data_IF_517851441827
#
_entry.id   IF_517851441827
#
_cell.length_a   1.000
_cell.length_b   1.000
_cell.length_c   1.000
_cell.angle_alpha   90.00
_cell.angle_beta   90.00
_cell.angle_gamma   90.00
#
_symmetry.space_group_name_H-M   'P 1'
#
loop_
_entity.id
_entity.type
_entity.pdbx_description
1 polymer ?
#
# COMPACT_ATOMS: atom_id res chain seq x y z
N UNK A 1 -4.59 -12.96 -25.11
CA UNK A 1 -4.70 -13.41 -23.59
C UNK A 1 -3.82 -13.77 -22.99
N UNK A 2 -2.88 -12.88 -22.75
CA UNK A 2 -1.49 -13.40 -22.22
C UNK A 2 -2.28 -13.43 -20.52
N UNK A 3 -2.28 -14.75 -19.56
CA UNK A 3 -2.49 -14.85 -18.48
C UNK A 3 -0.89 -14.34 -18.06
N UNK A 4 -0.33 -12.89 -17.39
CA UNK A 4 0.96 -12.61 -16.62
C UNK A 4 0.31 -13.12 -14.86
N UNK A 5 1.93 -14.28 -15.41
CA UNK A 5 1.70 -14.75 -13.61
C UNK A 5 2.66 -13.61 -12.83
N UNK A 6 1.33 -13.24 -11.66
CA UNK A 6 2.41 -12.22 -10.91
C UNK A 6 3.20 -13.26 -9.95
N UNK A 7 3.93 -13.71 -9.52
CA UNK A 7 4.83 -14.72 -8.84
C UNK A 7 5.38 -14.09 -7.65
N UNK A 8 4.73 -13.43 -6.72
CA UNK A 8 5.49 -12.69 -5.59
C UNK A 8 6.47 -13.42 -5.01
N UNK A 9 7.82 -13.64 -5.10
CA UNK A 9 8.65 -14.08 -4.56
C UNK A 9 9.43 -12.87 -3.61
N UNK A 10 9.05 -12.78 -2.36
CA UNK A 10 10.13 -12.02 -1.52
C UNK A 10 11.73 -11.91 -1.99
N UNK A 11 12.27 -11.31 -2.84
CA UNK A 11 13.54 -11.33 -3.64
C UNK A 11 14.59 -11.24 -2.47
N UNK A 12 15.17 -11.69 -1.42
CA UNK A 12 15.97 -12.12 -0.87
C UNK A 12 17.57 -12.12 -2.01
N UNK A 13 18.68 -10.99 -1.88
CA UNK A 13 20.01 -10.94 -2.80
C UNK A 13 19.96 -12.87 -3.45
N UNK A 14 19.91 -13.68 -3.25
CA UNK A 14 20.30 -14.74 -3.60
C UNK A 14 19.34 -15.10 -4.80
N UNK A 15 17.54 -14.42 -4.88
CA UNK A 15 17.16 -15.29 -5.63
C UNK A 15 16.96 -14.07 -6.48
N UNK A 16 17.47 -13.27 -6.62
CA UNK A 16 17.27 -12.43 -7.88
C UNK A 16 18.11 -13.55 -8.82
N UNK A 17 19.07 -13.64 -8.80
CA UNK A 17 20.20 -14.26 -10.14
C UNK A 17 19.45 -16.03 -10.52
N UNK A 18 18.78 -16.17 -10.03
CA UNK A 18 17.49 -17.54 -10.13
C UNK A 18 16.08 -16.70 -10.80
N UNK A 19 15.62 -16.07 -10.35
CA UNK A 19 14.83 -15.46 -11.42
C UNK A 19 14.86 -14.94 -12.93
N UNK A 20 16.18 -14.13 -12.58
CA UNK A 20 16.55 -13.69 -14.11
C UNK A 20 17.06 -15.05 -14.95
N UNK A 21 17.17 -16.42 -14.47
CA UNK A 21 17.56 -17.21 -15.46
C UNK A 21 16.35 -17.50 -15.97
N UNK A 22 15.55 -17.50 -15.85
CA UNK A 22 13.73 -17.63 -16.26
C UNK A 22 13.44 -16.82 -17.43
N UNK A 23 13.29 -17.65 -18.66
CA UNK A 23 12.59 -17.18 -19.54
C UNK A 23 11.21 -16.59 -19.88
N UNK A 24 10.93 -16.20 -18.61
CA UNK A 24 9.33 -15.50 -18.49
C UNK A 24 9.47 -14.48 -18.69
N UNK A 25 8.69 -13.26 -19.59
CA UNK A 25 8.66 -12.04 -18.99
C UNK A 25 7.84 -11.81 -17.58
N UNK A 26 8.99 -11.43 -16.40
CA UNK A 26 8.37 -11.08 -15.15
C UNK A 26 8.78 -9.66 -15.20
N UNK A 27 8.25 -9.25 -14.58
CA UNK A 27 7.68 -7.67 -14.51
C UNK A 27 7.91 -7.34 -12.33
N UNK A 28 9.33 -7.05 -12.65
CA UNK A 28 10.28 -7.08 -11.24
C UNK A 28 9.45 -5.63 -10.09
N UNK A 29 9.00 -5.52 -9.48
CA UNK A 29 9.01 -3.87 -8.71
C UNK A 29 10.11 -4.11 -7.57
N UNK A 30 11.00 -2.67 -7.59
CA UNK A 30 11.86 -3.26 -6.54
C UNK A 30 10.92 -1.47 -5.52
N UNK A 31 10.98 -2.06 -4.20
CA UNK A 31 10.79 -1.08 -4.03
C UNK A 31 11.59 -0.88 -2.61
N UNK A 32 12.49 1.02 -2.45
CA UNK A 32 13.42 1.50 -1.60
C UNK A 32 12.82 1.31 0.18
N UNK A 33 13.23 0.19 0.48
CA UNK A 33 12.82 0.72 2.22
C UNK A 33 12.77 1.46 2.88
N UNK A 34 14.32 2.39 2.98
CA UNK A 34 14.41 3.30 3.49
C UNK A 34 12.86 4.71 3.45
N UNK A 35 12.80 4.50 2.05
CA UNK A 35 11.67 5.43 1.59
C UNK A 35 10.07 4.95 2.32
N UNK A 36 10.48 3.32 2.74
CA UNK A 36 9.01 3.27 2.93
C UNK A 36 8.91 3.17 4.33
N UNK A 37 9.94 3.43 5.28
CA UNK A 37 10.10 3.39 6.88
C UNK A 37 9.84 5.19 7.64
N UNK A 38 9.82 6.11 6.66
CA UNK A 38 10.44 7.29 6.74
C UNK A 38 9.22 8.28 6.88
N UNK A 39 8.84 8.99 7.39
CA UNK A 39 7.16 9.40 7.31
C UNK A 39 6.93 10.39 6.29
N UNK A 40 6.06 9.93 5.95
CA UNK A 40 5.70 10.65 4.49
C UNK A 40 5.53 11.76 4.05
N UNK A 41 4.87 12.38 5.02
CA UNK A 41 4.64 13.65 5.23
C UNK A 41 5.78 14.66 5.26
N UNK A 42 7.54 13.94 5.54
CA UNK A 42 8.02 15.18 5.53
C UNK A 42 9.05 14.55 3.76
N UNK A 43 8.72 13.87 3.23
CA UNK A 43 9.76 13.14 2.45
C UNK A 43 8.79 12.95 0.64
N UNK A 44 7.41 12.97 0.45
CA UNK A 44 6.32 13.55 -0.36
C UNK A 44 6.99 15.10 -0.54
N UNK A 45 7.15 15.87 -0.19
CA UNK A 45 7.73 17.36 -0.56
C UNK A 45 8.91 17.52 -1.31
N UNK A 46 9.51 16.99 -1.08
CA UNK A 46 11.25 16.37 -1.61
C UNK A 46 11.39 15.70 -2.63
N UNK A 47 10.16 14.61 -3.11
CA UNK A 47 9.78 13.70 -4.01
C UNK A 47 9.57 14.15 -4.96
N UNK A 48 8.45 14.88 -4.78
CA UNK A 48 7.87 15.76 -6.09
C UNK A 48 8.51 17.15 -6.24
N UNK A 49 9.43 16.92 -6.86
CA UNK A 49 10.04 17.80 -8.26
C UNK A 49 9.11 18.16 -9.04
N UNK A 50 8.33 19.26 -8.45
CA UNK A 50 7.54 19.72 -9.50
C UNK A 50 7.54 20.11 -11.03
N UNK A 51 7.64 18.90 -11.96
CA UNK A 51 7.42 19.35 -13.26
C UNK A 51 6.63 19.92 -13.80
N UNK A 52 6.83 21.53 -14.26
CA UNK A 52 6.16 22.47 -14.78
C UNK A 52 4.96 21.78 -15.68
N UNK A 53 3.96 21.07 -15.17
CA UNK A 53 2.72 20.38 -15.49
C UNK A 53 2.28 21.92 -16.98
N UNK A 54 2.09 22.64 -16.30
CA UNK A 54 1.71 23.86 -17.70
C UNK A 54 2.55 24.53 -18.46
N UNK A 55 2.45 24.05 -19.84
CA UNK A 55 3.68 24.58 -20.74
C UNK A 55 2.75 26.32 -20.66
N UNK A 56 4.07 26.96 -21.17
CA UNK A 56 3.47 28.94 -21.08
C UNK A 56 2.44 28.70 -21.77
N UNK A 57 0.85 29.27 -21.44
CA UNK A 57 0.28 29.88 -22.58
C UNK A 57 0.75 31.53 -22.77
N UNK A 58 1.15 31.55 -24.27
CA UNK A 58 1.01 33.02 -24.73
C UNK A 58 0.06 33.76 -25.00
N UNK A 59 -0.37 34.28 -23.45
CA UNK A 59 -1.65 34.97 -23.59
C UNK A 59 -1.58 36.19 -24.70
N UNK A 60 -2.81 36.37 -25.77
CA UNK A 60 -2.88 37.43 -26.44
C UNK A 60 -2.86 39.08 -25.41
N UNK A 61 -2.08 39.75 -25.72
CA UNK A 61 -2.04 40.64 -25.00
C UNK A 61 -2.53 41.66 -26.12
N UNK A 62 -3.83 42.59 -25.27
CA UNK A 62 -5.33 43.51 -25.74
C UNK A 62 -4.67 44.10 -26.85
N UNK A 63 -3.68 44.34 -27.20
CA UNK A 63 -2.99 45.50 -28.32
C UNK A 63 -2.76 44.64 -29.86
N UNK A 64 -2.91 43.64 -29.33
CA UNK A 64 -2.78 42.36 -30.95
C UNK A 64 -4.04 42.14 -31.34
N UNK A 65 -5.14 42.20 -30.43
CA UNK A 65 -6.75 42.17 -30.73
C UNK A 65 -7.06 43.82 -31.32
N UNK A 66 -6.13 44.41 -31.13
CA UNK A 66 -6.60 45.89 -31.67
C UNK A 66 -6.18 46.02 -34.06
N UNK A 67 -5.58 45.25 -34.09
CA UNK A 67 -5.24 45.63 -35.51
C UNK A 67 -6.69 44.70 -35.99
N UNK A 68 -7.32 44.39 -35.48
CA UNK A 68 -9.09 44.26 -36.51
C UNK A 68 -9.92 45.42 -36.52
N UNK A 69 -9.21 46.51 -36.25
CA UNK A 69 -9.94 47.94 -36.89
C UNK A 69 -10.05 47.94 -38.70
N UNK A 70 -11.04 47.60 -39.08
CA UNK A 70 -12.13 47.13 -40.57
C UNK A 70 -11.11 48.54 -40.88
N UNK A 71 -10.56 49.13 -42.22
CA UNK A 71 -10.30 49.77 -43.09
C UNK A 71 -11.72 50.31 -43.80
N UNK A 72 -11.65 52.10 -43.16
CA UNK A 72 -13.26 52.05 -44.09
C UNK A 72 -12.80 52.41 -45.82
N UNK A 73 -13.51 51.49 -46.73
CA UNK A 73 -13.62 51.24 -48.06
C UNK A 73 -14.00 52.23 -48.87
N UNK A 74 -12.78 53.66 -49.09
CA UNK A 74 -12.64 54.51 -50.09
C UNK A 74 -11.69 54.44 -50.88
N UNK A 75 -11.82 54.13 -52.07
CA UNK A 75 -11.22 54.55 -53.23
C UNK A 75 -10.25 53.70 -53.60
N UNK A 76 -9.35 53.57 -54.95
CA UNK A 76 -8.51 52.37 -55.09
C UNK A 76 -7.10 52.71 -54.54
N UNK A 77 -6.78 53.25 -53.88
CA UNK A 77 -5.63 53.48 -53.38
C UNK A 77 -5.84 52.76 -52.08
N UNK A 78 -7.17 52.14 -51.49
CA UNK A 78 -7.56 51.11 -50.56
C UNK A 78 -7.32 49.82 -50.71
N UNK A 79 -7.25 49.75 -52.11
CA UNK A 79 -7.08 48.09 -52.63
C UNK A 79 -5.75 47.52 -52.73
N UNK A 80 -4.84 48.18 -52.04
CA UNK A 80 -3.70 48.27 -51.69
C UNK A 80 -3.28 47.67 -50.50
N UNK A 81 -3.80 48.97 -50.04
CA UNK A 81 -3.87 49.22 -48.08
C UNK A 81 -4.92 47.91 -47.50
N UNK A 82 -5.92 47.57 -48.47
CA UNK A 82 -6.47 46.59 -47.94
C UNK A 82 -5.93 45.19 -47.89
N UNK A 83 -5.44 44.96 -49.27
CA UNK A 83 -4.35 43.30 -49.49
C UNK A 83 -3.39 43.46 -48.48
N UNK A 84 -2.44 44.27 -48.09
CA UNK A 84 -1.43 44.86 -46.85
C UNK A 84 -2.19 44.20 -45.42
N UNK A 85 -3.23 44.80 -45.55
CA UNK A 85 -3.79 44.84 -44.17
C UNK A 85 -3.96 43.37 -43.99
N UNK A 86 -4.96 42.83 -45.04
CA UNK A 86 -5.66 41.02 -44.65
C UNK A 86 -4.16 40.57 -44.87
N UNK A 87 -3.20 40.75 -45.00
CA UNK A 87 -2.32 39.66 -45.23
C UNK A 87 -1.67 39.76 -43.88
N UNK A 88 -1.17 40.83 -43.53
CA UNK A 88 -0.56 40.83 -42.19
C UNK A 88 -1.59 40.71 -40.57
N UNK A 89 -2.98 40.79 -40.84
CA UNK A 89 -3.87 39.93 -40.28
C UNK A 89 -3.66 38.57 -40.18
N UNK A 90 -3.93 38.08 -41.93
CA UNK A 90 -3.75 36.46 -41.86
C UNK A 90 -2.45 35.90 -41.11
N UNK A 91 -1.12 36.82 -41.71
CA UNK A 91 -0.10 36.11 -41.16
C UNK A 91 -0.04 36.05 -39.30
N UNK A 92 -0.77 37.25 -38.80
CA UNK A 92 -1.15 37.04 -37.03
C UNK A 92 -1.68 36.06 -36.58
N UNK A 93 -3.40 35.60 -37.70
CA UNK A 93 -4.12 34.74 -37.05
C UNK A 93 -2.75 33.42 -36.86
N UNK A 94 -2.62 32.90 -37.86
CA UNK A 94 -1.86 31.84 -38.61
C UNK A 94 -0.68 31.52 -37.83
N UNK A 95 0.01 32.58 -36.95
CA UNK A 95 1.20 32.39 -36.07
C UNK A 95 0.25 32.16 -34.91
N UNK A 96 -0.82 32.59 -34.17
CA UNK A 96 -0.98 32.92 -33.28
C UNK A 96 -2.05 31.07 -32.87
N UNK A 97 -2.50 30.67 -34.27
CA UNK A 97 -3.42 28.83 -34.51
C UNK A 97 -1.86 27.78 -34.23
N UNK A 98 -1.01 28.44 -34.77
CA UNK A 98 0.39 27.74 -34.57
C UNK A 98 0.99 27.67 -33.43
N UNK A 99 0.93 28.78 -32.20
CA UNK A 99 0.87 28.85 -31.32
C UNK A 99 0.03 27.95 -30.55
N UNK A 100 -1.16 28.31 -30.57
CA UNK A 100 -2.28 27.68 -29.92
C UNK A 100 -1.77 25.57 -29.89
N UNK A 101 -2.28 25.46 -31.15
CA UNK A 101 -1.24 24.17 -31.86
C UNK A 101 -0.24 23.59 -30.89
N UNK A 102 1.20 24.44 -30.89
CA UNK A 102 2.23 23.87 -30.20
C UNK A 102 1.72 23.37 -28.88
N UNK A 103 1.50 24.56 -28.31
CA UNK A 103 0.90 24.24 -26.87
C UNK A 103 -0.26 23.03 -26.24
N UNK A 104 -1.23 22.75 -27.09
CA UNK A 104 -1.92 21.55 -27.06
C UNK A 104 -1.06 20.61 -27.20
N UNK A 105 -0.33 20.40 -28.36
CA UNK A 105 0.97 19.48 -28.61
C UNK A 105 1.46 18.91 -27.38
N UNK A 106 2.00 20.06 -26.71
CA UNK A 106 2.79 19.88 -25.09
C UNK A 106 2.00 19.74 -24.10
N UNK A 107 0.65 19.65 -24.32
CA UNK A 107 -0.34 19.47 -22.90
C UNK A 107 -0.49 18.09 -23.51
N UNK A 108 -0.76 17.58 -24.15
CA UNK A 108 -0.84 16.26 -24.97
C UNK A 108 0.17 15.28 -24.22
N UNK A 109 1.70 15.47 -24.75
CA UNK A 109 2.51 14.52 -24.81
C UNK A 109 2.87 14.82 -22.82
N UNK A 110 2.53 15.56 -21.98
CA UNK A 110 2.97 15.69 -20.30
C UNK A 110 1.65 15.02 -19.88
N UNK A 111 0.05 14.91 -20.43
CA UNK A 111 -0.81 13.71 -19.84
C UNK A 111 -0.40 12.43 -20.20
N UNK A 112 0.04 12.05 -21.44
CA UNK A 112 0.53 10.90 -22.11
C UNK A 112 1.48 9.94 -20.87
N UNK A 113 2.41 10.82 -20.63
CA UNK A 113 3.72 10.91 -19.71
C UNK A 113 3.10 10.74 -18.39
N UNK A 114 2.71 11.40 -17.58
CA UNK A 114 1.72 11.49 -16.27
C UNK A 114 0.81 10.84 -16.43
N UNK A 115 0.11 9.69 -17.60
CA UNK A 115 -0.58 8.10 -17.48
C UNK A 115 -0.40 7.10 -17.20
N UNK A 116 1.11 7.05 -18.14
CA UNK A 116 2.11 5.85 -17.81
C UNK A 116 2.67 6.25 -16.60
N UNK A 117 3.11 7.45 -16.38
CA UNK A 117 3.52 7.00 -14.90
C UNK A 117 2.33 6.74 -13.74
N UNK A 118 0.74 6.91 -13.95
CA UNK A 118 -0.06 6.54 -13.31
C UNK A 118 -0.11 5.29 -12.98
N UNK A 119 -0.08 4.58 -14.36
CA UNK A 119 -0.52 2.85 -14.39
C UNK A 119 0.60 2.51 -13.80
N UNK A 120 1.99 2.69 -13.95
CA UNK A 120 2.96 2.07 -13.32
C UNK A 120 2.78 2.30 -11.81
N UNK A 121 2.43 3.37 -11.25
CA UNK A 121 1.95 3.69 -9.84
C UNK A 121 0.72 3.17 -9.32
N UNK A 122 -0.35 2.85 -10.06
CA UNK A 122 -1.19 2.03 -9.74
C UNK A 122 -1.15 0.37 -10.12
N UNK A 123 -0.13 -0.10 -10.54
CA UNK A 123 0.40 -1.38 -10.85
C UNK A 123 1.09 -1.69 -9.47
N UNK A 124 1.78 -0.78 -9.04
CA UNK A 124 2.80 -1.01 -7.21
C UNK A 124 2.08 -0.79 -6.61
N UNK A 125 0.82 0.30 -6.46
CA UNK A 125 0.03 -0.15 -5.33
C UNK A 125 -0.26 -1.61 -5.59
N UNK A 126 -1.05 -1.59 -5.94
CA UNK A 126 -1.77 -3.03 -6.72
C UNK A 126 -0.88 -4.26 -5.93
N UNK A 127 0.97 -4.71 -6.52
CA UNK A 127 1.76 -5.42 -5.91
C UNK A 127 1.76 -5.36 -4.47
N UNK A 128 1.65 -3.96 -3.93
CA UNK A 128 1.68 -3.72 -2.76
C UNK A 128 0.58 -4.36 -2.10
N UNK A 129 -0.59 -4.23 -2.14
CA UNK A 129 -2.07 -4.69 -1.43
C UNK A 129 -1.99 -6.16 -1.80
N UNK A 130 -1.45 -6.54 -2.51
CA UNK A 130 -1.47 -8.13 -2.87
C UNK A 130 -0.28 -8.48 -1.80
N UNK A 131 0.99 -7.82 -1.46
CA UNK A 131 1.70 -8.66 -0.88
C UNK A 131 1.76 -8.35 0.44
N UNK A 132 0.57 -7.26 1.12
CA UNK A 132 0.03 -7.10 2.07
C UNK A 132 -0.89 -8.10 3.04
N UNK A 133 -1.49 -8.21 1.78
CA UNK A 133 -2.75 -9.73 2.06
C UNK A 133 -1.98 -10.65 2.46
N UNK A 134 -1.00 -11.47 1.55
CA UNK A 134 -0.36 -12.11 1.75
C UNK A 134 0.63 -12.38 2.98
N UNK A 135 0.97 -11.63 3.03
CA UNK A 135 1.66 -10.91 4.89
C UNK A 135 0.50 -11.26 6.11
N UNK A 136 -0.47 -10.96 6.09
CA UNK A 136 -1.61 -10.62 6.73
C UNK A 136 -2.37 -12.12 6.83
N UNK A 137 -2.08 -12.77 6.01
CA UNK A 137 -2.49 -14.16 5.66
C UNK A 137 -1.63 -15.00 6.57
N UNK A 138 -0.84 -14.74 6.49
CA UNK A 138 0.47 -15.84 6.78
C UNK A 138 0.72 -15.83 8.33
N UNK A 139 0.52 -14.48 8.59
CA UNK A 139 0.20 -13.65 10.30
C UNK A 139 -0.79 -14.72 10.79
N UNK A 140 -2.27 -14.55 9.98
CA UNK A 140 -2.85 -15.42 10.84
C UNK A 140 -2.42 -16.92 10.76
N UNK A 141 -2.34 -17.38 9.67
CA UNK A 141 -1.89 -18.68 9.74
C UNK A 141 -1.31 -19.03 11.14
N UNK A 142 -0.20 -18.72 11.14
CA UNK A 142 0.89 -18.45 12.36
C UNK A 142 -0.14 -18.76 13.68
N UNK A 143 -0.25 -17.61 13.77
CA UNK A 143 -0.93 -17.15 15.10
C UNK A 143 -2.17 -18.30 15.16
N UNK A 144 -2.73 -18.83 14.25
CA UNK A 144 -4.17 -19.91 14.73
C UNK A 144 -3.45 -20.89 15.29
N UNK A 145 -2.49 -21.13 14.80
CA UNK A 145 -1.63 -23.04 14.87
C UNK A 145 -1.16 -22.51 16.66
N UNK A 146 -0.60 -21.20 16.73
CA UNK A 146 0.09 -20.63 18.05
C UNK A 146 -1.36 -21.01 18.87
N UNK A 147 -2.57 -20.18 18.71
CA UNK A 147 -3.38 -19.61 19.79
C UNK A 147 -4.00 -21.35 19.57
N UNK A 148 -4.36 -22.45 19.02
CA UNK A 148 -4.73 -23.53 19.28
C UNK A 148 -4.15 -24.36 20.37
N UNK A 149 -2.59 -24.12 20.46
CA UNK A 149 -1.20 -24.83 20.80
C UNK A 149 -1.99 -24.26 22.00
N UNK A 150 -1.42 -22.77 22.44
CA UNK A 150 -1.78 -22.24 23.43
C UNK A 150 -3.00 -22.15 24.91
N UNK A 151 -4.09 -22.75 23.40
CA UNK A 151 -5.13 -23.00 24.40
C UNK A 151 -5.35 -24.72 25.09
N UNK A 152 -4.90 -24.99 24.56
CA UNK A 152 -4.98 -26.38 24.86
C UNK A 152 -3.83 -26.24 26.37
N UNK A 153 -2.84 -25.37 26.06
CA UNK A 153 -2.07 -25.74 27.30
C UNK A 153 -2.62 -25.02 28.74
N UNK A 154 -2.98 -23.94 28.04
CA UNK A 154 -3.44 -23.22 29.23
C UNK A 154 -4.82 -23.95 30.03
N UNK A 155 -5.36 -24.82 29.20
CA UNK A 155 -7.05 -25.76 29.65
C UNK A 155 -5.97 -26.86 30.37
N UNK A 156 -4.64 -26.95 30.56
CA UNK A 156 -3.84 -28.06 31.09
C UNK A 156 -3.75 -27.71 32.44
N UNK A 157 -3.11 -26.57 32.81
CA UNK A 157 -2.07 -25.53 33.81
C UNK A 157 -3.67 -25.11 34.54
N UNK A 158 -4.82 -24.47 33.72
CA UNK A 158 -5.93 -24.13 34.73
C UNK A 158 -6.15 -25.50 35.46
N UNK A 159 -6.12 -26.49 35.16
CA UNK A 159 -6.98 -27.65 35.75
C UNK A 159 -5.75 -28.67 36.39
N UNK A 160 -4.29 -28.40 36.29
CA UNK A 160 -3.56 -28.55 37.76
C UNK A 160 -3.51 -27.87 38.53
N UNK A 161 -3.71 -26.49 38.77
CA UNK A 161 -4.29 -25.45 39.47
C UNK A 161 -5.11 -26.35 40.26
N UNK A 162 -6.12 -25.89 39.48
CA UNK A 162 -7.97 -26.28 39.76
C UNK A 162 -7.93 -27.94 41.26
N UNK A 163 -7.20 -29.00 40.83
CA UNK A 163 -6.37 -30.06 41.36
C UNK A 163 -6.04 -29.90 42.76
N UNK A 164 -4.62 -28.57 42.64
CA UNK A 164 -3.88 -28.75 43.09
C UNK A 164 -4.27 -28.80 44.80
N UNK A 165 -5.16 -27.76 44.98
CA UNK A 165 -5.84 -28.25 46.88
C UNK A 165 -6.38 -29.69 47.53
N UNK A 166 -7.21 -30.24 46.39
CA UNK A 166 -7.70 -31.48 46.28
C UNK A 166 -6.31 -32.41 46.64
N UNK A 167 -5.61 -32.40 45.48
CA UNK A 167 -4.02 -33.62 45.72
C UNK A 167 -3.32 -32.84 46.78
N UNK A 168 -3.14 -31.97 47.37
CA UNK A 168 -2.58 -31.39 48.92
C UNK A 168 -3.53 -32.01 50.09
N UNK A 169 -4.75 -32.12 50.09
CA UNK A 169 -5.18 -32.69 50.84
C UNK A 169 -5.55 -34.09 50.82
N UNK A 170 -5.60 -34.80 49.76
CA UNK A 170 -5.04 -35.96 49.56
C UNK A 170 -3.77 -36.43 50.62
N UNK A 171 -2.89 -35.55 49.91
CA UNK A 171 -1.60 -36.26 51.21
C UNK A 171 -1.77 -35.98 52.50
N UNK A 172 -2.40 -35.19 53.04
CA UNK A 172 -2.64 -34.97 54.44
C UNK A 172 -3.69 -36.37 55.31
N UNK A 173 -4.58 -37.04 53.94
CA UNK A 173 -5.07 -38.24 54.29
C UNK A 173 -4.05 -39.23 54.51
N UNK A 174 -3.76 -39.91 53.75
CA UNK A 174 -2.62 -40.66 53.27
C UNK A 174 -2.10 -41.45 54.86
N UNK A 175 -2.26 -41.98 55.08
CA UNK A 175 -1.31 -42.61 56.35
C UNK A 175 -0.13 -43.69 55.74
N UNK A 176 1.24 -43.16 56.25
CA UNK A 176 2.75 -43.74 55.88
C UNK A 176 2.09 -45.22 56.58
N UNK A 177 2.49 -46.63 55.69
CA UNK A 177 2.77 -47.97 56.52
C UNK A 177 3.37 -47.91 57.19
N UNK A 178 3.22 -48.79 58.58
CA UNK A 178 4.22 -48.80 60.18
C UNK A 178 5.26 -49.16 59.30
N UNK A 179 5.62 -50.39 58.87
CA UNK A 179 6.44 -50.95 58.43
C UNK A 179 7.92 -50.26 58.10
N UNK A 180 7.49 -49.06 57.17
CA UNK A 180 8.11 -48.28 56.68
C UNK A 180 9.19 -46.67 57.74
N UNK A 181 7.89 -46.90 58.83
CA UNK A 181 8.39 -46.55 59.93
C UNK A 181 9.60 -47.04 61.13
N UNK A 182 10.40 -46.31 61.66
CA UNK A 182 11.47 -46.42 62.84
C UNK A 182 10.22 -46.94 63.57
N UNK A 183 10.82 -48.10 64.42
CA UNK A 183 9.85 -48.91 65.54
C UNK A 183 9.43 -48.42 66.88
N UNK A 184 9.54 -46.87 66.97
CA UNK A 184 9.04 -46.72 67.92
C UNK A 184 8.66 -45.19 67.48
N UNK A 185 8.32 -44.84 66.12
CA UNK A 185 7.90 -43.68 65.86
C UNK A 185 6.18 -43.76 65.86
N UNK A 186 5.68 -42.23 65.96
CA UNK A 186 4.48 -42.07 65.95
C UNK A 186 3.40 -41.94 64.61
N UNK A 187 2.39 -42.10 64.40
CA UNK A 187 1.35 -42.05 63.19
C UNK A 187 1.95 -40.96 62.60
N UNK A 188 2.03 -41.37 60.93
CA UNK A 188 2.92 -40.10 59.83
C UNK A 188 2.26 -40.38 58.62
N UNK A 189 1.80 -38.96 58.64
CA UNK A 189 1.41 -39.09 56.67
C UNK A 189 2.02 -38.46 55.43
N UNK A 190 1.93 -38.74 54.70
CA UNK A 190 2.25 -38.53 53.34
C UNK A 190 2.71 -37.19 53.58
N UNK A 191 1.80 -36.47 53.58
CA UNK A 191 2.20 -34.86 53.90
C UNK A 191 3.01 -34.52 54.79
N UNK A 192 3.75 -35.07 56.14
CA UNK A 192 4.62 -34.84 56.95
C UNK A 192 6.43 -34.87 56.20
N UNK A 193 6.62 -35.81 54.57
CA UNK A 193 7.72 -36.08 54.24
C UNK A 193 7.89 -35.02 53.13
N UNK A 194 7.07 -34.08 52.54
CA UNK A 194 7.04 -33.43 52.12
C UNK A 194 6.98 -32.17 52.07
N UNK A 195 7.31 -31.41 52.06
CA UNK A 195 7.10 -29.26 52.30
C UNK A 195 6.16 -28.71 51.97
N UNK A 196 4.96 -28.99 52.19
CA UNK A 196 3.89 -28.94 51.49
C UNK A 196 3.89 -26.89 51.32
N UNK A 197 4.28 -26.45 52.40
CA UNK A 197 3.66 -24.87 52.03
C UNK A 197 4.40 -24.06 51.05
N UNK A 198 5.47 -25.12 50.57
CA UNK A 198 6.66 -24.54 49.57
C UNK A 198 5.88 -24.98 48.33
N UNK A 199 5.30 -25.87 48.28
CA UNK A 199 4.57 -26.31 47.15
C UNK A 199 2.93 -25.55 46.58
N UNK A 200 2.61 -25.02 48.34
CA UNK A 200 1.71 -24.03 48.06
C UNK A 200 1.84 -22.79 47.33
N UNK A 201 3.44 -22.47 47.51
CA UNK A 201 3.80 -20.99 47.03
C UNK A 201 4.02 -20.86 45.67
N UNK A 202 4.68 -21.78 45.00
CA UNK A 202 5.09 -22.47 43.60
C UNK A 202 3.75 -22.24 43.48
N UNK A 203 2.50 -23.21 43.45
CA UNK A 203 1.17 -22.90 42.87
C UNK A 203 0.45 -21.32 42.76
N UNK A 204 0.79 -20.36 43.21
CA UNK A 204 0.36 -19.56 43.61
C UNK A 204 1.25 -18.73 42.69
N UNK A 205 2.94 -19.00 42.47
CA UNK A 205 3.49 -18.44 41.27
C UNK A 205 2.91 -18.85 40.28
N UNK A 206 2.58 -20.06 40.23
CA UNK A 206 2.34 -20.30 38.57
C UNK A 206 0.62 -20.09 37.72
N UNK A 207 -0.35 -19.38 39.01
CA UNK A 207 -1.14 -19.01 39.10
C UNK A 207 -0.93 -17.82 38.69
N UNK A 208 -0.57 -17.10 39.24
CA UNK A 208 0.34 -15.39 38.74
C UNK A 208 0.21 -15.97 37.42
N UNK A 209 1.58 -16.22 37.31
CA UNK A 209 2.18 -16.79 35.63
C UNK A 209 1.05 -16.95 34.53
N UNK A 210 0.06 -18.28 35.06
CA UNK A 210 -0.85 -18.22 34.47
C UNK A 210 -1.75 -17.60 33.96
N UNK A 211 -2.36 -16.61 35.01
CA UNK A 211 -3.01 -15.29 34.66
C UNK A 211 -2.30 -13.89 34.03
N UNK A 212 -0.92 -13.99 33.78
CA UNK A 212 -0.37 -13.25 33.42
C UNK A 212 -0.45 -13.92 31.69
N UNK A 213 -0.11 -14.63 31.66
CA UNK A 213 0.27 -15.11 30.00
C UNK A 213 -1.46 -15.28 29.30
N UNK A 214 -2.55 -15.58 30.02
CA UNK A 214 -3.86 -15.30 29.59
C UNK A 214 -4.16 -14.21 29.06
N UNK A 215 -3.59 -12.90 30.46
CA UNK A 215 -3.99 -11.60 29.33
C UNK A 215 -2.52 -11.36 28.37
N UNK A 216 -1.59 -11.57 27.94
CA UNK A 216 -0.75 -11.65 26.58
C UNK A 216 -1.32 -12.21 26.06
N UNK A 217 -1.75 -13.52 25.80
CA UNK A 217 -2.83 -14.11 25.12
C UNK A 217 -3.65 -13.49 24.19
N UNK A 218 -4.56 -12.54 25.07
CA UNK A 218 -5.87 -11.74 24.50
C UNK A 218 -5.19 -10.45 24.24
N UNK A 219 -4.22 -9.91 24.01
CA UNK A 219 -3.44 -8.80 23.61
C UNK A 219 -3.43 -8.98 22.69
N UNK A 220 -2.42 -10.05 22.57
CA UNK A 220 -1.83 -10.43 21.01
C UNK A 220 -3.09 -11.09 19.56
N UNK A 221 -4.19 -11.37 20.55
CA UNK A 221 -5.24 -12.03 19.97
C UNK A 221 -5.92 -10.46 19.52
N UNK A 222 -6.17 -9.64 19.95
CA UNK A 222 -6.74 -8.13 19.83
C UNK A 222 -5.52 -8.00 18.55
N UNK A 223 -4.41 -7.10 18.28
CA UNK A 223 -3.07 -7.07 17.83
C UNK A 223 -3.16 -7.68 16.56
N UNK A 224 -3.57 -9.30 15.95
CA UNK A 224 -3.62 -9.30 15.01
C UNK A 224 -5.06 -9.44 14.67
N UNK A 225 -6.00 -9.21 14.93
CA UNK A 225 -7.09 -8.55 14.69
C UNK A 225 -6.94 -7.49 13.68
N UNK A 226 -6.63 -6.42 14.77
CA UNK A 226 -6.40 -5.10 14.43
C UNK A 226 -5.49 -5.13 13.25
N UNK A 227 -4.42 -6.13 12.57
CA UNK A 227 -3.70 -5.93 11.55
C UNK A 227 -4.79 -6.72 10.50
N UNK A 228 -5.36 -7.08 10.66
CA UNK A 228 -6.56 -8.10 9.97
C UNK A 228 -7.28 -7.03 9.26
N UNK A 229 -8.07 -6.46 10.46
CA UNK A 229 -8.69 -4.77 10.46
C UNK A 229 -8.48 -4.38 9.16
N UNK A 230 -7.21 -3.75 9.67
CA UNK A 230 -6.70 -2.40 8.87
C UNK A 230 -6.28 -2.74 7.47
N UNK A 231 -6.11 -4.27 7.52
CA UNK A 231 -5.45 -4.89 5.93
C UNK A 231 -6.70 -4.40 5.42
N UNK A 232 -7.95 -5.14 5.19
CA UNK A 232 -9.16 -5.33 4.44
C UNK A 232 -9.38 -3.90 4.56
N UNK A 233 -9.16 -2.74 5.59
CA UNK A 233 -9.57 -1.15 5.02
C UNK A 233 -9.06 -0.52 4.40
N UNK A 234 -7.81 -0.80 4.13
CA UNK A 234 -6.69 -0.64 2.82
C UNK A 234 -7.12 -0.66 1.90
N UNK A 235 -6.91 -1.89 1.80
CA UNK A 235 -7.85 -2.96 0.54
C UNK A 235 -9.05 -2.20 -0.57
N UNK A 236 -10.23 -1.87 0.31
CA UNK A 236 -11.48 -1.25 0.22
C UNK A 236 -10.86 0.21 -0.47
N UNK A 237 -10.27 0.81 0.52
CA UNK A 237 -10.14 2.21 0.14
C UNK A 237 -8.89 2.27 -0.62
N UNK A 238 -8.86 1.87 -2.00
CA UNK A 238 -7.69 1.63 -3.32
C UNK A 238 -8.07 1.72 -4.26
N UNK A 239 -9.56 2.32 -4.76
CA UNK A 239 -9.97 2.61 -5.73
C UNK A 239 -9.71 3.87 -6.68
N UNK A 240 -8.58 3.62 -7.35
CA UNK A 240 -7.86 4.29 -8.40
C UNK A 240 -9.08 4.29 -9.60
N UNK A 241 -10.14 4.64 -9.91
CA UNK A 241 -10.25 4.15 -11.01
C UNK A 241 -9.35 5.20 -12.51
N UNK A 242 -8.78 4.16 -13.12
CA UNK A 242 -7.61 4.87 -14.30
C UNK A 242 -8.67 4.68 -15.55
N UNK A 243 -9.75 3.93 -15.84
CA UNK A 243 -10.53 3.26 -17.05
C UNK A 243 -11.06 5.02 -17.37
N UNK A 244 -12.04 5.62 -16.40
CA UNK A 244 -12.38 6.76 -17.11
C UNK A 244 -10.90 7.88 -17.13
N UNK A 245 -9.80 8.02 -16.66
CA UNK A 245 -8.76 8.69 -17.42
C UNK A 245 -7.84 8.19 -18.49
N UNK A 246 -8.01 7.01 -19.02
CA UNK A 246 -7.64 6.35 -20.04
C UNK A 246 -8.66 6.80 -21.31
N UNK A 247 -9.48 6.43 -21.05
CA UNK A 247 -10.57 7.41 -21.88
C UNK A 247 -10.49 8.81 -22.50
N UNK A 248 -10.83 9.40 -21.10
CA UNK A 248 -10.31 10.63 -21.58
C UNK A 248 -8.91 11.36 -22.42
N UNK A 249 -7.99 10.54 -21.92
CA UNK A 249 -6.92 10.21 -22.84
C UNK A 249 -6.61 10.22 -24.45
N UNK A 250 -7.97 9.32 -24.57
CA UNK A 250 -7.81 8.48 -26.00
C UNK A 250 -8.64 9.93 -26.73
N UNK A 251 -9.59 10.61 -26.08
CA UNK A 251 -10.19 11.83 -26.82
C UNK A 251 -9.35 12.90 -27.26
N UNK A 252 -8.37 13.12 -25.86
CA UNK A 252 -7.09 14.16 -26.38
C UNK A 252 -6.40 13.99 -27.73
N UNK A 253 -5.99 12.40 -28.16
CA UNK A 253 -5.03 12.32 -28.66
C UNK A 253 -5.82 11.91 -30.26
N UNK A 254 -7.06 11.65 -30.08
CA UNK A 254 -7.79 11.92 -31.31
C UNK A 254 -8.02 13.69 -31.68
N UNK A 255 -8.38 14.46 -30.64
CA UNK A 255 -8.49 15.72 -31.41
C UNK A 255 -6.98 16.35 -31.48
N UNK A 256 -5.97 15.74 -30.79
CA UNK A 256 -4.91 16.16 -31.83
C UNK A 256 -4.70 15.66 -33.16
N UNK A 257 -5.05 14.63 -32.95
CA UNK A 257 -4.72 14.14 -35.00
C UNK A 257 -5.51 14.52 -35.77
N UNK A 258 -6.69 15.07 -35.74
CA UNK A 258 -7.60 16.14 -35.86
C UNK A 258 -7.44 17.11 -36.44
N UNK A 259 -6.49 17.95 -35.27
CA UNK A 259 -5.89 19.58 -35.53
C UNK A 259 -4.45 19.16 -36.42
N UNK A 260 -3.63 18.25 -36.49
CA UNK A 260 -2.73 17.90 -37.44
C UNK A 260 -3.50 17.98 -38.65
N UNK A 261 -4.21 17.19 -38.89
CA UNK A 261 -4.77 17.07 -40.26
C UNK A 261 -5.31 18.45 -40.72
N UNK A 262 -5.58 19.19 -39.94
CA UNK A 262 -6.22 20.86 -40.05
C UNK A 262 -5.17 21.68 -40.63
N UNK A 263 -4.07 21.16 -39.60
CA UNK A 263 -2.23 22.24 -40.17
C UNK A 263 -1.93 21.78 -41.53
N UNK A 264 -1.92 20.59 -41.69
CA UNK A 264 -1.43 19.85 -42.95
C UNK A 264 -1.72 20.43 -44.04
N UNK A 265 -3.47 20.90 -43.76
CA UNK A 265 -4.21 21.43 -45.35
C UNK A 265 -4.10 23.11 -44.85
N UNK A 266 -3.67 23.69 -43.96
CA UNK A 266 -3.43 25.48 -44.29
C UNK A 266 -2.06 25.63 -44.19
N UNK A 267 -0.98 24.56 -44.52
CA UNK A 267 0.33 24.80 -44.97
C UNK A 267 0.31 24.04 -46.60
N UNK A 268 -0.42 23.65 -46.98
CA UNK A 268 -0.36 23.39 -48.41
C UNK A 268 -1.25 24.63 -49.36
#
# INVERSE_FOLDING_TARGET
MFKRAIQLTLIKYNNVAALLRMHEEYTIMVYNREVLTTDISSSILTLTEHAKMEPVMQLLSSTQLETITVPNRLDASSSREWSSWFQRTFEAYVAHILGYYKTILSHATICERVMEELRVQSLAVQVALTNLDAHSRSVLETFEKFNAFATKEFNKQARLLQSFPRDIEALRQIRVHPTLLPPESAERYISDFIPTDKLVRWAEGCKEIHEGLLRDGKDLSRAVREVQEGTMAIRNNSGINLDQLEDAMAEIVQTVDQQSQIRDRIVR
#
